data_IF_377423530837
#
_entry.id   IF_377423530837
#
_cell.length_a   1.000
_cell.length_b   1.000
_cell.length_c   1.000
_cell.angle_alpha   90.00
_cell.angle_beta   90.00
_cell.angle_gamma   90.00
#
_symmetry.space_group_name_H-M   'P 1'
#
loop_
_entity.id
_entity.type
_entity.pdbx_description
1 polymer ?
#
# COMPACT_ATOMS: atom_id res chain seq x y z
N UNK A 1 3.98 13.42 16.43
CA UNK A 1 3.83 12.49 15.81
C UNK A 1 2.36 11.90 16.09
N UNK A 2 1.71 11.06 15.09
CA UNK A 2 0.83 10.57 15.15
C UNK A 2 1.03 9.30 16.64
N UNK A 3 -0.50 9.03 17.11
CA UNK A 3 -0.12 7.75 18.51
C UNK A 3 -0.47 6.72 17.90
N UNK A 4 0.18 6.34 17.07
CA UNK A 4 0.08 4.90 16.46
C UNK A 4 -0.20 3.73 17.66
N UNK A 5 0.42 4.07 19.05
CA UNK A 5 -0.22 3.28 20.13
C UNK A 5 -1.58 2.99 20.16
N UNK A 6 -2.48 4.26 20.51
CA UNK A 6 -3.70 3.77 20.28
C UNK A 6 -4.98 3.53 19.44
N UNK A 7 -4.28 3.93 18.33
CA UNK A 7 -4.51 3.26 16.59
C UNK A 7 -4.72 1.39 16.73
N UNK A 8 -3.45 1.33 17.11
CA UNK A 8 -3.00 -0.21 16.81
C UNK A 8 -3.71 -0.92 18.17
N UNK A 9 -3.66 -0.48 19.79
CA UNK A 9 -4.68 -1.17 20.53
C UNK A 9 -5.72 -1.31 20.51
N UNK A 10 -6.78 0.14 19.83
CA UNK A 10 -8.24 -0.38 19.51
C UNK A 10 -8.60 -1.12 18.22
N UNK A 11 -7.21 -1.46 17.51
CA UNK A 11 -7.39 -2.44 16.36
C UNK A 11 -7.54 -3.94 16.64
N UNK A 12 -6.27 -4.17 17.78
CA UNK A 12 -6.03 -4.80 18.28
C UNK A 12 -7.22 -5.87 19.33
N UNK A 13 -7.47 -4.69 19.92
CA UNK A 13 -9.21 -4.76 20.74
C UNK A 13 -10.36 -5.49 20.33
N UNK A 14 -10.28 -4.87 18.99
CA UNK A 14 -11.42 -4.88 18.14
C UNK A 14 -11.33 -6.30 16.91
N UNK A 15 -10.22 -6.37 16.62
CA UNK A 15 -9.79 -7.84 15.73
C UNK A 15 -9.30 -8.99 15.99
N UNK A 16 -8.29 -9.05 16.93
CA UNK A 16 -7.11 -9.86 18.20
C UNK A 16 -7.52 -9.70 19.46
N UNK A 17 -8.53 -9.75 20.25
CA UNK A 17 -8.82 -9.86 20.95
C UNK A 17 -7.63 -10.90 22.21
N UNK A 18 -7.35 -11.87 21.31
CA UNK A 18 -6.81 -13.03 21.71
C UNK A 18 -5.18 -12.81 21.73
N UNK A 19 -4.49 -11.74 20.90
CA UNK A 19 -3.59 -11.16 20.83
C UNK A 19 -2.92 -9.60 22.35
N UNK A 20 -4.11 -9.50 22.44
CA UNK A 20 -3.79 -8.16 23.39
C UNK A 20 -2.73 -8.44 24.58
N UNK A 21 -2.88 -9.83 25.34
CA UNK A 21 -2.20 -10.15 26.32
C UNK A 21 -0.74 -10.63 26.00
N UNK A 22 -0.29 -11.03 24.58
CA UNK A 22 0.64 -11.04 24.45
C UNK A 22 1.94 -10.32 24.35
N UNK A 23 2.86 -10.74 25.58
CA UNK A 23 4.04 -10.08 26.20
C UNK A 23 4.70 -9.75 24.62
N UNK A 24 5.10 -10.24 23.76
CA UNK A 24 5.61 -9.67 22.38
C UNK A 24 5.18 -8.37 21.90
N UNK A 25 3.57 -8.49 21.80
CA UNK A 25 3.07 -7.82 21.01
C UNK A 25 2.96 -6.50 21.85
N UNK A 26 2.44 -6.26 23.19
CA UNK A 26 3.11 -5.26 24.41
C UNK A 26 4.29 -4.67 24.17
N UNK A 27 5.22 -5.45 24.32
CA UNK A 27 6.53 -5.33 24.10
C UNK A 27 6.83 -4.37 23.09
N UNK A 28 6.42 -5.08 21.59
CA UNK A 28 6.77 -4.00 20.38
C UNK A 28 6.10 -2.72 19.76
N UNK A 29 4.50 -3.05 20.52
CA UNK A 29 4.25 -2.02 20.80
C UNK A 29 4.32 -0.48 21.00
N UNK A 30 5.21 -0.83 22.44
CA UNK A 30 5.78 0.48 23.34
C UNK A 30 7.21 0.92 22.38
N UNK A 31 7.87 0.00 21.44
CA UNK A 31 8.80 0.13 21.38
C UNK A 31 8.89 0.95 18.98
N UNK A 32 7.54 1.33 19.15
CA UNK A 32 6.73 2.06 17.91
C UNK A 32 7.83 2.98 17.65
N UNK A 33 8.81 3.33 17.48
CA UNK A 33 9.68 4.96 17.23
C UNK A 33 10.02 5.15 15.82
N UNK A 34 10.26 4.31 14.50
CA UNK A 34 10.36 4.78 13.38
C UNK A 34 8.92 4.31 12.70
N UNK A 35 8.89 4.75 11.04
CA UNK A 35 8.22 3.81 10.24
C UNK A 35 8.22 2.66 9.96
N UNK A 36 9.24 2.37 9.96
CA UNK A 36 10.01 0.69 10.31
C UNK A 36 9.34 -0.47 10.56
N UNK A 37 9.50 0.61 12.04
CA UNK A 37 8.82 -0.30 13.39
C UNK A 37 6.76 -0.55 13.56
N UNK A 38 6.74 0.66 12.79
CA UNK A 38 5.24 0.54 12.82
C UNK A 38 4.36 -0.71 11.25
N UNK A 39 5.54 -0.50 10.65
CA UNK A 39 5.52 -1.53 8.67
C UNK A 39 5.65 -3.31 9.89
N UNK A 40 6.92 -3.60 10.32
CA UNK A 40 7.19 -4.35 10.79
C UNK A 40 5.84 -5.16 11.72
N UNK A 41 5.37 -4.25 12.79
CA UNK A 41 4.13 -4.53 13.60
C UNK A 41 3.30 -4.94 12.89
N UNK A 42 2.76 -4.04 11.88
CA UNK A 42 1.78 -4.02 11.15
C UNK A 42 1.55 -5.51 10.48
N UNK A 43 2.53 -5.82 10.07
CA UNK A 43 2.71 -7.60 9.47
C UNK A 43 2.70 -8.33 10.42
N UNK A 44 3.15 -8.21 11.92
CA UNK A 44 3.08 -8.98 12.95
C UNK A 44 1.27 -9.31 13.57
N UNK A 45 0.85 -8.33 12.98
CA UNK A 45 -0.37 -7.98 13.72
C UNK A 45 -1.66 -8.74 12.73
N UNK A 46 -1.80 -8.67 11.69
CA UNK A 46 -2.32 -8.96 10.28
C UNK A 46 -1.92 -10.03 9.62
N UNK A 47 -0.49 -10.19 9.73
CA UNK A 47 0.00 -11.00 8.92
C UNK A 47 1.20 -10.36 7.65
N UNK A 48 1.67 -11.20 6.70
CA UNK A 48 2.31 -10.12 5.81
C UNK A 48 1.88 -10.68 5.21
N UNK A 49 1.21 -9.42 4.34
CA UNK A 49 1.39 -9.60 2.75
C UNK A 49 3.26 -9.56 2.26
N UNK A 50 2.54 -10.49 1.26
CA UNK A 50 3.70 -11.49 0.43
C UNK A 50 4.90 -10.20 0.40
N UNK A 51 6.23 -10.52 0.46
CA UNK A 51 7.31 -9.98 0.43
C UNK A 51 7.49 -8.70 -0.83
N UNK A 52 7.04 -9.45 -1.91
CA UNK A 52 6.76 -8.76 -3.06
C UNK A 52 5.71 -7.28 -3.01
N UNK A 53 4.17 -7.33 -2.28
CA UNK A 53 3.34 -6.55 -1.77
C UNK A 53 4.13 -5.43 -0.90
N UNK A 54 5.24 -5.77 -0.13
CA UNK A 54 5.78 -5.17 0.64
C UNK A 54 6.61 -4.33 0.24
N UNK A 55 7.79 -4.37 -0.50
CA UNK A 55 8.39 -4.09 -1.66
C UNK A 55 7.25 -2.95 -2.80
N UNK A 56 6.29 -3.16 -2.62
CA UNK A 56 5.60 -2.57 -3.84
C UNK A 56 5.36 -1.84 -2.98
N UNK A 57 4.53 -1.52 -1.99
CA UNK A 57 3.94 -0.58 -1.34
C UNK A 57 4.90 0.45 -0.42
N UNK A 58 5.87 0.47 -0.49
CA UNK A 58 7.02 1.42 0.01
C UNK A 58 7.20 1.65 -1.00
N UNK A 59 7.70 1.59 -2.72
CA UNK A 59 7.76 2.29 -4.33
C UNK A 59 6.43 2.88 -4.85
N UNK A 60 5.50 2.70 -4.05
CA UNK A 60 3.89 3.13 -4.07
C UNK A 60 3.57 4.25 -3.20
N UNK A 61 4.33 4.68 -2.03
CA UNK A 61 3.74 5.62 -1.52
C UNK A 61 3.87 7.15 -2.08
N UNK A 62 4.02 7.47 -3.05
CA UNK A 62 4.19 8.56 -3.64
C UNK A 62 3.25 8.92 -5.00
N UNK A 63 2.40 7.54 -5.39
CA UNK A 63 1.29 7.84 -6.44
C UNK A 63 -0.22 7.78 -5.97
N UNK A 64 -0.32 9.00 -6.05
CA UNK A 64 -2.39 9.14 -5.74
C UNK A 64 -3.26 8.87 -6.58
N UNK A 65 -4.29 8.29 -6.24
CA UNK A 65 -5.18 7.79 -7.15
C UNK A 65 -5.23 8.64 -8.40
N UNK A 66 -5.58 9.88 -8.48
CA UNK A 66 -5.32 10.95 -9.16
C UNK A 66 -4.30 10.86 -10.29
N UNK A 67 -2.99 10.79 -9.48
CA UNK A 67 -2.01 10.56 -10.43
C UNK A 67 -2.08 9.34 -11.18
N UNK A 68 -2.25 8.13 -10.41
CA UNK A 68 -2.34 6.68 -11.52
C UNK A 68 -3.81 6.89 -12.06
N UNK A 69 -4.63 7.41 -12.60
CA UNK A 69 -5.74 7.63 -13.28
C UNK A 69 -5.39 8.65 -14.38
N UNK A 70 -4.99 9.78 -14.02
CA UNK A 70 -3.79 10.56 -15.61
C UNK A 70 -2.78 9.60 -15.92
N UNK A 71 -2.03 9.01 -15.41
CA UNK A 71 -1.20 8.14 -16.14
C UNK A 71 -1.80 6.83 -17.05
N UNK A 72 -2.76 6.31 -16.54
CA UNK A 72 -3.51 5.49 -17.42
C UNK A 72 -4.68 6.12 -18.74
N UNK A 73 -5.30 7.01 -18.38
CA UNK A 73 -5.57 8.07 -19.40
C UNK A 73 -4.70 8.45 -20.12
N UNK A 74 -3.75 8.96 -19.95
CA UNK A 74 -2.51 9.62 -20.63
C UNK A 74 -1.99 7.96 -22.02
N UNK A 75 -1.83 6.96 -21.18
CA UNK A 75 -1.71 5.75 -22.22
C UNK A 75 -2.34 5.77 -23.24
N UNK A 76 -3.98 5.49 -22.58
CA UNK A 76 -5.12 5.53 -23.42
C UNK A 76 -5.27 6.60 -24.18
N UNK A 77 -5.33 8.13 -24.64
CA UNK A 77 -5.17 8.90 -25.35
C UNK A 77 -4.36 9.39 -26.40
N UNK A 78 -2.93 8.31 -25.97
CA UNK A 78 -1.70 8.34 -26.39
C UNK A 78 -1.74 7.35 -27.49
N UNK A 79 -2.76 6.08 -27.44
CA UNK A 79 -2.42 4.73 -27.83
C UNK A 79 -1.13 4.40 -27.58
N UNK A 80 -0.60 4.41 -26.36
CA UNK A 80 0.80 3.71 -25.86
C UNK A 80 0.60 2.47 -25.31
N UNK A 81 1.61 1.64 -25.55
CA UNK A 81 1.76 0.22 -24.74
C UNK A 81 2.31 0.75 -23.52
N UNK A 82 2.14 -0.58 -22.55
CA UNK A 82 2.49 -0.68 -21.13
C UNK A 82 4.14 -0.35 -21.00
N UNK A 83 4.66 -0.29 -21.89
CA UNK A 83 5.97 -0.66 -22.23
C UNK A 83 6.45 0.93 -22.63
N UNK A 84 5.42 0.93 -23.24
CA UNK A 84 6.09 2.51 -23.60
C UNK A 84 5.44 3.94 -22.27
N UNK A 85 4.64 3.72 -22.20
CA UNK A 85 3.94 4.20 -20.74
C UNK A 85 4.70 4.12 -19.70
N UNK A 86 4.97 2.95 -19.37
CA UNK A 86 6.40 2.76 -18.35
C UNK A 86 7.42 3.20 -18.30
N UNK A 87 8.32 3.42 -19.20
CA UNK A 87 9.49 4.04 -19.97
C UNK A 87 9.00 5.89 -19.42
N UNK A 88 7.99 6.05 -19.92
CA UNK A 88 7.85 7.59 -20.12
C UNK A 88 7.49 8.18 -18.36
N UNK A 89 6.89 7.61 -18.41
CA UNK A 89 6.36 7.71 -16.77
C UNK A 89 7.86 7.54 -15.68
N UNK A 90 8.64 6.55 -15.89
CA UNK A 90 10.12 5.45 -15.21
C UNK A 90 9.41 4.95 -14.39
N UNK A 91 7.94 4.42 -14.56
CA UNK A 91 7.38 3.22 -13.59
C UNK A 91 7.83 1.47 -14.19
N UNK A 92 7.78 0.96 -13.49
CA UNK A 92 7.60 -0.59 -14.19
C UNK A 92 6.34 -0.88 -15.26
N UNK A 93 6.26 -1.92 -16.04
CA UNK A 93 5.58 -2.28 -16.93
C UNK A 93 4.79 -2.92 -16.30
N UNK A 94 5.00 -3.83 -15.14
CA UNK A 94 4.16 -4.57 -13.59
C UNK A 94 3.14 -3.91 -13.47
N UNK A 95 4.01 -2.69 -12.91
CA UNK A 95 2.98 -1.52 -11.97
C UNK A 95 1.67 -0.90 -12.78
N UNK A 96 2.25 -0.42 -13.96
CA UNK A 96 1.15 -0.48 -15.01
C UNK A 96 0.04 -1.53 -15.33
N UNK A 97 0.03 -2.78 -15.46
CA UNK A 97 -0.32 -4.00 -15.81
C UNK A 97 -1.09 -3.88 -14.19
N UNK A 98 -0.59 -3.85 -12.85
CA UNK A 98 -1.68 -3.94 -11.46
C UNK A 98 -2.59 -2.86 -11.55
N UNK A 99 -2.05 -1.62 -11.95
CA UNK A 99 -3.06 -0.52 -12.28
C UNK A 99 -4.22 -0.35 -13.07
N UNK A 100 -4.09 -0.77 -14.14
CA UNK A 100 -4.88 -1.40 -14.92
C UNK A 100 -5.68 -2.48 -14.52
N UNK A 101 -5.48 -3.64 -14.19
CA UNK A 101 -6.29 -4.25 -13.13
C UNK A 101 -6.94 -3.77 -12.00
N UNK A 102 -6.24 -2.88 -11.57
CA UNK A 102 -7.19 -1.91 -9.72
C UNK A 102 -8.12 -1.18 -10.31
N UNK A 103 -7.59 -0.15 -11.62
CA UNK A 103 -8.60 0.54 -11.47
C UNK A 103 -9.15 0.48 -12.94
N UNK A 104 -9.77 -0.55 -13.48
CA UNK A 104 -10.32 -0.93 -14.44
C UNK A 104 -11.65 -0.35 -14.50
N UNK A 105 -12.08 -0.32 -13.47
CA UNK A 105 -14.03 -0.25 -13.65
C UNK A 105 -13.92 1.10 -13.36
N UNK A 106 -12.81 2.07 -12.82
CA UNK A 106 -13.05 3.88 -13.12
C UNK A 106 -12.69 4.34 -13.94
N UNK A 107 -12.01 3.53 -14.98
CA UNK A 107 -11.65 4.08 -16.18
C UNK A 107 -12.94 4.11 -17.31
N UNK A 108 -13.95 3.23 -17.29
CA UNK A 108 -14.69 2.97 -17.96
C UNK A 108 -16.04 4.46 -17.35
N UNK A 109 -15.83 4.99 -16.38
CA UNK A 109 -17.44 5.79 -15.42
C UNK A 109 -16.80 7.33 -16.08
N UNK A 110 -15.45 7.53 -16.87
CA UNK A 110 -15.01 8.33 -16.99
C UNK A 110 -15.31 9.18 -18.61
N UNK A 111 -16.53 9.00 -18.89
CA UNK A 111 -17.05 9.21 -20.52
C UNK A 111 -18.23 10.22 -19.77
#
# INVERSE_FOLDING_TARGET
MPDFKIIYTDVINEKFPEKINDPVIITKLNALNTAVDVLKFNALIFGQPDHTVRLRSQRLRSYDESSILEILNYQKKNNLTNTETANHFRISRNTITKWKSIYQSKLSSSF
#
